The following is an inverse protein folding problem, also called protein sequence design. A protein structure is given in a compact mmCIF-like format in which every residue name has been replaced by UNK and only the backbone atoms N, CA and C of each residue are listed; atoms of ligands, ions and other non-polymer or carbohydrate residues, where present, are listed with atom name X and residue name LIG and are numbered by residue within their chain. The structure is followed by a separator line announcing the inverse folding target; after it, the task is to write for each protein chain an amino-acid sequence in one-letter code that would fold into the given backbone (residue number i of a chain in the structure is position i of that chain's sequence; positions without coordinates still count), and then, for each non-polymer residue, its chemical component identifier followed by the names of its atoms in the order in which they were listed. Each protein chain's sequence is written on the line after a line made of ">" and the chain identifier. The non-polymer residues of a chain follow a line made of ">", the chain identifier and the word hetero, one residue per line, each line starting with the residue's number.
data_IF_987773431140
#
_entry.id   IF_987773431140
#
_cell.length_a   1.000
_cell.length_b   1.000
_cell.length_c   1.000
_cell.angle_alpha   90.00
_cell.angle_beta   90.00
_cell.angle_gamma   90.00
#
_symmetry.space_group_name_H-M   'P 1'
#
loop_
_entity.id
_entity.type
_entity.pdbx_description
1 polymer ?
#
# COMPACT_ATOMS: atom_id res chain seq x y z
N UNK A 1 -13.76 4.14 4.35
CA UNK A 1 -12.70 2.96 3.41
C UNK A 1 -12.66 2.46 4.70
N UNK A 2 -12.64 1.27 5.07
CA UNK A 2 -11.88 0.73 6.45
C UNK A 2 -11.11 -0.55 5.96
N UNK A 3 -9.77 -0.18 5.10
CA UNK A 3 -8.75 -1.14 4.50
C UNK A 3 -7.62 -0.38 5.16
N UNK A 4 -6.76 -1.41 4.70
CA UNK A 4 -5.34 -0.80 4.84
C UNK A 4 -4.57 -0.46 3.08
N UNK A 5 -3.29 -0.07 3.54
CA UNK A 5 -2.92 0.06 1.93
C UNK A 5 -1.50 -0.69 2.30
N UNK A 6 -0.91 -1.13 1.24
CA UNK A 6 0.44 -2.53 1.33
C UNK A 6 1.56 -1.73 -0.12
N UNK A 7 2.34 -1.71 0.58
CA UNK A 7 3.88 -1.51 -0.32
C UNK A 7 4.46 -2.02 -0.53
N UNK A 8 4.39 -3.29 -1.11
CA UNK A 8 5.74 -4.57 -1.38
C UNK A 8 6.76 -3.94 -2.50
N UNK A 9 7.31 -4.67 -2.38
CA UNK A 9 8.89 -4.58 -3.65
C UNK A 9 10.22 -5.19 -2.91
N UNK A 10 11.34 -4.69 -3.54
CA UNK A 10 12.56 -5.70 -3.33
C UNK A 10 13.44 -4.68 -2.34
N UNK A 11 14.04 -5.19 -1.77
CA UNK A 11 14.67 -4.19 -0.63
C UNK A 11 15.31 -2.85 -0.76
N UNK A 12 15.05 -1.78 -0.43
CA UNK A 12 15.86 -0.47 -1.36
C UNK A 12 15.40 0.59 -2.11
N UNK A 13 13.61 -0.19 -2.09
CA UNK A 13 12.88 0.27 -3.92
C UNK A 13 12.49 1.23 -3.24
N UNK A 14 12.28 1.88 -2.14
CA UNK A 14 11.78 2.89 -1.57
C UNK A 14 10.55 3.39 -0.32
N UNK A 15 10.19 1.66 -0.12
CA UNK A 15 8.70 1.29 0.41
C UNK A 15 8.92 2.26 1.79
N UNK A 16 9.72 2.27 2.68
CA UNK A 16 9.45 3.04 3.91
C UNK A 16 9.39 4.48 3.80
N UNK A 17 9.89 4.96 3.31
CA UNK A 17 9.87 6.19 2.62
C UNK A 17 8.70 6.77 1.81
N UNK A 18 8.50 6.37 0.75
CA UNK A 18 7.10 6.64 -0.04
C UNK A 18 6.16 6.11 1.44
N UNK A 19 6.03 5.06 1.50
CA UNK A 19 4.61 4.65 3.17
C UNK A 19 4.81 5.72 3.75
N UNK A 20 6.01 6.08 4.58
CA UNK A 20 5.26 7.52 5.31
C UNK A 20 4.77 8.95 4.97
N UNK A 21 5.25 9.04 3.66
CA UNK A 21 5.21 10.17 2.91
C UNK A 21 3.28 9.96 2.34
N UNK A 22 2.87 8.46 2.01
CA UNK A 22 1.14 8.58 1.82
C UNK A 22 0.80 8.36 2.97
N UNK A 23 1.18 7.86 3.70
CA UNK A 23 0.05 7.91 4.92
C UNK A 23 0.27 9.39 5.62
N UNK A 24 0.79 10.24 5.80
CA UNK A 24 1.16 11.29 6.08
C UNK A 24 -0.17 12.48 5.00
N UNK A 25 -0.22 11.74 3.48
CA UNK A 25 -0.82 12.50 3.14
C UNK A 25 -2.46 12.35 3.03
N UNK A 26 -2.28 10.54 3.48
CA UNK A 26 -3.74 10.09 3.30
C UNK A 26 -4.30 10.40 4.84
N UNK A 27 -3.66 11.34 5.95
CA UNK A 27 -3.86 11.24 7.30
C UNK A 27 -4.25 10.02 7.66
N UNK A 28 -3.43 8.73 7.53
CA UNK A 28 -3.67 7.09 7.80
C UNK A 28 -2.39 7.15 9.04
N UNK A 29 -2.19 5.71 9.55
CA UNK A 29 -0.90 5.66 10.16
C UNK A 29 -0.22 4.86 9.20
N UNK A 30 1.37 4.72 9.69
CA UNK A 30 2.01 3.89 8.71
C UNK A 30 2.87 2.70 9.64
N UNK A 31 3.08 2.23 8.99
CA UNK A 31 3.88 0.86 10.14
C UNK A 31 5.01 0.19 8.57
N UNK A 32 6.07 -0.39 9.41
CA UNK A 32 7.29 -1.26 8.74
C UNK A 32 7.09 -2.35 9.70
N UNK A 33 6.67 -3.71 8.64
CA UNK A 33 6.35 -4.84 9.12
C UNK A 33 8.11 -4.97 9.59
N UNK A 34 9.56 -4.94 9.20
CA UNK A 34 10.43 -5.54 9.33
C UNK A 34 10.47 -4.91 10.67
N UNK A 35 10.54 -3.25 10.46
CA UNK A 35 10.76 -2.10 12.05
C UNK A 35 9.71 -3.06 13.43
N UNK A 36 8.65 -3.79 12.99
CA UNK A 36 7.82 -3.88 14.63
C UNK A 36 8.29 -5.43 14.40
N UNK A 37 9.18 -5.95 13.82
CA UNK A 37 9.51 -7.32 14.37
C UNK A 37 10.65 -7.40 14.80
N UNK A 38 12.00 -6.57 14.38
CA UNK A 38 12.74 -6.05 14.80
C UNK A 38 12.78 -5.64 16.15
N UNK A 39 12.00 -4.55 16.60
CA UNK A 39 11.18 -3.99 17.79
C UNK A 39 10.44 -5.39 19.09
N UNK A 40 9.74 -6.12 18.46
CA UNK A 40 9.37 -7.19 18.93
C UNK A 40 10.32 -8.27 19.41
N UNK A 41 11.15 -8.28 18.43
CA UNK A 41 12.70 -9.69 19.12
C UNK A 41 13.43 -8.68 20.30
N UNK A 42 13.66 -7.32 19.98
CA UNK A 42 14.51 -6.73 20.81
C UNK A 42 15.59 -7.29 20.27
N UNK A 43 15.90 -7.31 19.04
CA UNK A 43 17.03 -7.48 18.24
C UNK A 43 17.18 -7.60 16.38
N UNK A 44 17.85 -7.30 15.87
CA UNK A 44 17.73 -7.02 14.09
C UNK A 44 17.93 -8.06 13.79
N UNK A 45 16.93 -7.56 12.20
CA UNK A 45 16.48 -8.89 11.67
C UNK A 45 17.78 -9.98 11.15
N UNK A 46 18.71 -9.60 11.20
CA UNK A 46 20.13 -10.26 10.64
C UNK A 46 20.48 -11.30 12.27
N UNK A 47 20.21 -11.01 12.85
CA UNK A 47 20.70 -11.89 14.30
C UNK A 47 19.46 -12.34 14.25
N UNK A 48 18.34 -11.89 13.71
CA UNK A 48 16.98 -13.13 14.23
C UNK A 48 17.11 -14.53 12.97
N UNK A 49 18.03 -14.41 12.16
CA UNK A 49 18.15 -15.35 11.44
C UNK A 49 19.49 -16.28 11.70
N UNK A 50 20.24 -15.43 12.16
CA UNK A 50 21.51 -16.18 12.41
C UNK A 50 21.17 -16.81 14.11
N UNK A 51 20.13 -16.33 14.94
CA UNK A 51 20.10 -17.21 16.18
C UNK A 51 18.90 -18.01 16.29
N UNK A 52 17.79 -17.94 15.22
CA UNK A 52 16.62 -18.33 15.13
C UNK A 52 16.49 -18.99 14.02
N UNK A 53 16.97 -18.98 12.83
CA UNK A 53 16.74 -19.08 11.56
C UNK A 53 15.63 -18.36 10.91
N UNK A 54 15.11 -19.14 9.18
CA UNK A 54 14.19 -17.95 8.39
C UNK A 54 13.11 -18.64 8.74
N UNK A 55 13.23 -19.76 9.23
CA UNK A 55 11.75 -20.34 9.53
C UNK A 55 10.79 -19.16 10.47
N UNK A 56 11.51 -18.89 11.34
CA UNK A 56 11.09 -18.50 12.99
C UNK A 56 10.69 -16.70 12.30
N UNK A 57 11.38 -16.50 11.58
CA UNK A 57 10.86 -14.89 11.00
C UNK A 57 9.84 -15.04 10.29
N UNK A 58 9.86 -16.29 9.28
CA UNK A 58 9.00 -15.92 8.91
C UNK A 58 7.54 -16.75 9.52
N UNK A 59 7.03 -16.94 10.41
CA UNK A 59 6.43 -17.01 10.96
C UNK A 59 5.89 -16.08 12.04
N UNK A 60 6.88 -15.38 12.90
CA UNK A 60 6.44 -13.94 13.03
C UNK A 60 6.33 -12.78 11.98
N UNK A 61 6.75 -13.04 10.52
CA UNK A 61 5.84 -12.13 9.78
C UNK A 61 4.46 -12.49 9.44
N UNK A 62 3.63 -14.14 9.33
CA UNK A 62 2.41 -14.28 9.24
C UNK A 62 1.65 -13.81 10.56
N UNK A 63 2.58 -13.97 11.97
CA UNK A 63 1.44 -13.33 12.59
C UNK A 63 1.31 -11.97 12.48
N UNK A 64 2.05 -11.03 12.37
CA UNK A 64 2.23 -9.65 12.13
C UNK A 64 1.04 -9.44 11.37
N UNK A 65 1.21 -9.63 9.79
CA UNK A 65 0.20 -10.03 9.35
C UNK A 65 -1.38 -10.58 9.51
N UNK A 66 -1.67 -11.17 10.34
CA UNK A 66 -3.11 -11.89 10.76
C UNK A 66 -3.76 -10.40 12.24
N UNK A 67 -2.37 -9.93 12.64
CA UNK A 67 -2.99 -8.97 13.57
C UNK A 67 -3.30 -7.28 12.66
N UNK A 68 -2.34 -7.31 11.48
CA UNK A 68 -2.38 -5.80 11.09
C UNK A 68 -3.57 -5.80 9.90
N UNK A 69 -4.46 -7.33 9.35
CA UNK A 69 -5.34 -7.18 9.14
C UNK A 69 -6.84 -6.82 9.95
N UNK A 70 -6.82 -6.51 11.27
CA UNK A 70 -7.72 -6.16 12.09
C UNK A 70 -7.57 -4.68 12.41
N UNK A 71 -6.77 -3.85 11.50
CA UNK A 71 -6.68 -2.43 11.86
C UNK A 71 -7.22 -1.55 10.35
N UNK A 72 -7.30 -0.59 10.71
CA UNK A 72 -7.54 -0.05 9.47
C UNK A 72 -7.26 1.48 9.21
N UNK A 73 -6.88 1.80 8.22
CA UNK A 73 -6.13 3.57 7.57
C UNK A 73 -5.02 3.50 7.99
N UNK A 74 -4.21 2.41 7.84
CA UNK A 74 -2.79 2.00 7.42
C UNK A 74 -2.16 1.86 6.51
N UNK A 75 -0.92 2.65 5.84
CA UNK A 75 0.02 2.08 5.35
C UNK A 75 0.49 1.17 5.81
N UNK A 76 0.88 0.36 4.85
CA UNK A 76 1.88 -1.02 5.20
C UNK A 76 2.87 -1.29 4.69
N UNK A 77 4.22 -0.88 5.15
CA UNK A 77 5.63 -1.45 4.26
C UNK A 77 5.76 -2.63 3.97
N UNK A 78 5.36 -3.73 3.65
CA UNK A 78 5.75 -4.74 3.63
C UNK A 78 7.35 -5.45 3.87
N UNK A 79 8.08 -6.37 4.29
CA UNK A 79 9.41 -7.21 3.74
C UNK A 79 9.52 -7.77 2.21
N UNK A 80 10.73 -6.95 1.72
CA UNK A 80 10.63 -7.96 0.39
C UNK A 80 10.44 -9.39 0.08
N UNK A 81 10.39 -10.55 1.21
CA UNK A 81 10.49 -11.88 1.09
C UNK A 81 8.53 -12.10 1.79
N UNK A 82 8.18 -11.11 2.50
CA UNK A 82 6.49 -11.51 2.93
C UNK A 82 5.84 -12.00 1.92
N UNK A 83 5.29 -11.87 1.12
CA UNK A 83 4.47 -12.19 -0.11
C UNK A 83 5.05 -13.39 -1.03
N UNK A 84 6.07 -13.96 -0.93
CA UNK A 84 6.65 -15.01 -1.50
C UNK A 84 5.73 -16.23 -0.83
N UNK A 85 5.42 -16.30 0.29
CA UNK A 85 4.34 -16.93 0.90
C UNK A 85 2.79 -16.58 0.52
N UNK A 86 2.26 -17.69 -0.51
CA UNK A 86 1.16 -17.69 -1.22
C UNK A 86 -0.51 -17.14 0.14
N UNK A 87 -0.25 -18.04 1.09
CA UNK A 87 -1.00 -17.50 2.35
C UNK A 87 -0.67 -16.30 2.59
N UNK A 88 0.05 -15.46 2.86
CA UNK A 88 0.22 -14.04 3.09
C UNK A 88 -0.18 -13.40 2.16
N UNK A 89 0.20 -13.50 0.86
CA UNK A 89 -0.29 -12.74 -0.21
C UNK A 89 -1.76 -12.80 -0.64
N UNK A 90 -2.25 -13.96 -0.26
CA UNK A 90 -3.80 -14.15 -0.14
C UNK A 90 -4.38 -13.29 1.23
N UNK A 91 -3.93 -13.53 2.19
CA UNK A 91 -4.42 -12.45 3.33
C UNK A 91 -4.40 -10.77 2.46
N UNK A 92 -3.16 -10.34 2.53
CA UNK A 92 -2.71 -8.99 2.05
C UNK A 92 -4.06 -8.40 1.08
N UNK A 93 -3.58 -9.33 -0.25
CA UNK A 93 -4.84 -8.86 -0.80
C UNK A 93 -6.31 -8.97 -0.81
N UNK A 94 -6.68 -9.58 0.24
CA UNK A 94 -8.19 -9.60 0.79
C UNK A 94 -8.51 -8.21 1.56
N UNK A 95 -7.36 -7.69 2.12
CA UNK A 95 -7.69 -6.32 3.33
C UNK A 95 -7.64 -5.36 2.66
N UNK A 96 -6.51 -4.90 1.32
CA UNK A 96 -6.38 -3.95 1.23
C UNK A 96 -5.81 -4.36 -0.55
N UNK A 97 -5.56 -2.62 -1.23
CA UNK A 97 -4.79 -2.99 -2.36
C UNK A 97 -3.08 -3.13 -1.95
N UNK A 98 -2.90 -3.85 -2.86
CA UNK A 98 -1.00 -3.84 -3.24
C UNK A 98 -1.01 -3.27 -4.22
N UNK A 99 0.20 -2.42 -4.11
CA UNK A 99 1.65 -1.29 -5.26
C UNK A 99 2.71 -2.42 -4.67
N UNK A 100 2.93 -3.01 -5.77
CA UNK A 100 4.43 -3.10 -5.79
C UNK A 100 5.57 -2.37 -6.44
N UNK A 101 6.66 -1.92 -5.73
CA UNK A 101 7.47 -0.62 -5.97
C UNK A 101 8.36 -1.88 -7.03
N UNK A 102 8.94 -1.45 -8.06
CA UNK A 102 10.41 -2.00 -8.79
C UNK A 102 11.17 -1.03 -8.74
N UNK A 103 12.64 -1.20 -8.74
CA UNK A 103 13.85 -0.29 -9.02
C UNK A 103 14.70 -0.94 -9.58
N UNK A 104 15.97 -0.43 -10.68
CA UNK A 104 17.00 -1.33 -11.00
C UNK A 104 17.69 -1.23 -10.32
N UNK A 105 18.26 -2.49 -10.22
CA UNK A 105 19.48 -3.08 -9.12
C UNK A 105 20.65 -1.76 -8.53
N UNK A 106 21.31 -1.39 -9.72
CA UNK A 106 22.26 -0.31 -9.53
C UNK A 106 21.40 0.80 -8.39
N UNK A 107 20.27 1.45 -9.09
CA UNK A 107 19.96 2.34 -8.04
C UNK A 107 19.20 1.79 -6.84
N UNK A 108 19.27 0.78 -6.29
CA UNK A 108 18.51 -0.01 -5.48
C UNK A 108 19.96 -0.08 -4.62
N UNK A 109 20.61 -0.31 -4.91
CA UNK A 109 22.41 -0.08 -4.02
C UNK A 109 22.63 1.11 -3.76
N UNK A 110 22.63 2.43 -4.65
CA UNK A 110 22.87 3.70 -4.41
C UNK A 110 22.02 4.05 -3.42
N UNK A 111 21.06 3.57 -3.13
CA UNK A 111 19.62 4.00 -2.19
C UNK A 111 20.29 3.45 -1.22
N UNK A 112 20.70 2.11 -0.65
CA UNK A 112 20.83 1.37 0.25
C UNK A 112 22.18 1.81 1.26
N UNK A 113 23.09 2.34 0.47
CA UNK A 113 24.14 2.74 0.89
C UNK A 113 24.90 2.42 2.17
N UNK A 114 25.37 2.13 3.40
CA UNK A 114 25.65 1.49 4.57
C UNK A 114 24.54 0.54 4.78
N UNK A 115 23.36 0.73 4.54
CA UNK A 115 22.50 -0.30 5.04
C UNK A 115 22.31 -1.73 4.90
N UNK A 116 23.25 -1.61 3.06
CA UNK A 116 23.52 -2.42 2.55
C UNK A 116 24.14 -4.11 3.76
N UNK A 117 24.76 -3.58 4.64
CA UNK A 117 25.26 -4.85 5.21
C UNK A 117 24.45 -5.37 6.53
N UNK A 118 23.34 -4.32 6.46
CA UNK A 118 22.01 -4.83 7.45
C UNK A 118 21.62 -5.78 6.73
N UNK A 119 21.02 -6.40 5.33
CA UNK A 119 20.91 -7.23 5.14
C UNK A 119 21.25 -8.67 4.65
N UNK A 120 21.21 -9.80 5.58
CA UNK A 120 21.58 -10.93 5.41
C UNK A 120 21.70 -11.48 3.74
N UNK A 121 21.15 -11.43 3.08
CA UNK A 121 20.35 -11.58 1.70
C UNK A 121 21.57 -11.20 0.90
N UNK A 122 22.24 -9.93 0.81
CA UNK A 122 22.82 -8.85 0.47
C UNK A 122 24.49 -8.47 1.11
N UNK A 123 24.63 -9.02 1.88
CA UNK A 123 25.94 -9.06 2.87
C UNK A 123 26.72 -9.80 2.02
N UNK A 124 28.49 -9.04 1.89
CA UNK A 124 29.45 -9.92 1.74
C UNK A 124 29.91 -9.18 -0.01
N UNK A 125 31.03 -9.76 -0.39
CA UNK A 125 30.85 -9.42 -1.23
C UNK A 125 30.39 -9.36 -3.11
N UNK A 126 30.77 -8.73 -4.01
CA UNK A 126 29.55 -8.94 -4.81
C UNK A 126 27.65 -8.22 -4.87
N UNK A 127 27.75 -7.21 -3.92
CA UNK A 127 26.16 -6.98 -3.42
C UNK A 127 25.15 -7.18 -5.05
N UNK A 128 26.14 -6.11 -5.92
CA UNK A 128 25.06 -5.98 -7.38
C UNK A 128 24.58 -7.76 -7.90
N UNK A 129 25.44 -8.59 -7.46
CA UNK A 129 25.15 -9.60 -8.58
C UNK A 129 24.29 -10.76 -7.31
N UNK A 130 24.42 -10.16 -6.32
CA UNK A 130 23.46 -10.53 -5.49
C UNK A 130 21.90 -10.28 -5.71
N UNK A 131 22.16 -9.30 -5.30
CA UNK A 131 20.39 -8.39 -5.76
C UNK A 131 20.52 -8.89 -6.94
N UNK A 132 20.89 -8.76 -8.03
CA UNK A 132 20.58 -9.14 -9.59
C UNK A 132 19.91 -10.70 -9.03
N UNK A 133 20.54 -11.66 -8.76
CA UNK A 133 20.14 -13.39 -8.65
C UNK A 133 18.69 -12.93 -7.50
N UNK A 134 18.78 -12.06 -6.80
CA UNK A 134 17.22 -12.20 -5.83
C UNK A 134 16.33 -11.24 -6.59
N UNK A 135 16.46 -10.24 -7.28
CA UNK A 135 15.13 -9.74 -8.20
C UNK A 135 15.11 -10.80 -8.88
N UNK A 136 16.01 -11.37 -9.78
CA UNK A 136 15.80 -12.23 -10.86
C UNK A 136 14.69 -13.82 -9.96
N UNK A 137 15.19 -14.36 -9.12
CA UNK A 137 14.15 -15.33 -8.92
C UNK A 137 13.15 -14.83 -8.21
N UNK A 138 12.87 -13.56 -7.99
CA UNK A 138 10.89 -12.77 -7.43
C UNK A 138 10.71 -12.54 -8.93
N UNK A 139 11.18 -12.41 -9.73
CA UNK A 139 10.62 -11.44 -11.28
C UNK A 139 9.32 -11.78 -11.41
N UNK A 140 9.03 -12.79 -11.29
CA UNK A 140 7.37 -13.09 -11.56
C UNK A 140 6.63 -13.27 -10.32
N UNK A 141 7.10 -13.21 -9.31
CA UNK A 141 6.21 -12.69 -8.27
C UNK A 141 5.38 -11.21 -7.81
N UNK A 142 6.88 -9.98 -8.49
CA UNK A 142 7.20 -8.72 -8.65
C UNK A 142 6.33 -8.33 -10.20
N UNK A 143 6.15 -8.79 -11.02
CA UNK A 143 5.51 -8.94 -12.53
C UNK A 143 4.00 -9.21 -12.03
N UNK A 144 3.67 -10.46 -11.19
CA UNK A 144 2.27 -10.73 -10.97
C UNK A 144 0.89 -9.32 -10.30
N UNK A 145 1.48 -8.99 -9.49
CA UNK A 145 1.00 -7.63 -9.30
C UNK A 145 0.36 -6.48 -10.34
N UNK A 146 -0.95 -6.81 -10.37
CA UNK A 146 -1.86 -5.81 -11.22
C UNK A 146 -1.40 -3.89 -11.02
N UNK A 147 -0.79 -3.66 -9.70
CA UNK A 147 -0.51 -2.24 -9.93
C UNK A 147 0.99 -2.14 -9.33
N UNK A 148 1.65 -2.01 -10.47
CA UNK A 148 3.36 -1.96 -10.68
C UNK A 148 3.94 -0.69 -10.96
N UNK A 149 4.67 -0.62 -10.02
CA UNK A 149 5.30 0.69 -10.04
C UNK A 149 6.67 0.80 -10.13
N UNK A 150 7.70 1.33 -11.07
CA UNK A 150 8.61 1.77 -11.45
C UNK A 150 9.15 2.65 -11.06
N UNK A 151 10.25 2.59 -9.51
CA UNK A 151 10.29 4.11 -8.56
C UNK A 151 11.89 4.44 -9.56
N UNK A 152 12.49 3.74 -10.51
CA UNK A 152 13.99 4.41 -10.36
C UNK A 152 14.61 5.34 -11.16
N UNK A 153 13.71 6.19 -11.83
CA UNK A 153 13.75 7.99 -12.13
C UNK A 153 12.70 8.81 -11.63
N UNK A 154 12.15 8.22 -10.05
CA UNK A 154 11.37 8.87 -9.52
C UNK A 154 11.58 9.51 -8.18
N UNK A 155 11.16 10.36 -7.90
CA UNK A 155 11.11 11.30 -6.43
C UNK A 155 10.40 10.30 -5.60
N UNK A 156 10.44 10.48 -4.17
CA UNK A 156 9.41 9.42 -3.61
C UNK A 156 8.12 10.29 -3.14
N UNK A 157 8.12 11.63 -3.82
CA UNK A 157 6.89 12.73 -3.94
C UNK A 157 6.53 11.87 -5.17
N UNK A 158 6.90 12.24 -6.05
CA UNK A 158 6.69 11.38 -7.83
C UNK A 158 5.64 9.86 -7.41
N UNK A 159 6.52 9.21 -6.76
CA UNK A 159 6.22 7.84 -6.57
C UNK A 159 4.57 8.05 -5.70
N UNK A 160 4.27 8.46 -4.50
CA UNK A 160 3.56 8.63 -3.98
C UNK A 160 2.35 9.43 -5.09
N UNK A 161 2.82 10.26 -5.27
CA UNK A 161 1.34 10.64 -6.30
C UNK A 161 1.00 9.92 -7.51
N UNK A 162 2.03 8.81 -7.80
CA UNK A 162 1.47 7.58 -9.01
C UNK A 162 0.92 6.64 -8.34
N UNK A 163 1.12 6.42 -6.89
CA UNK A 163 0.14 5.11 -6.48
C UNK A 163 -0.92 5.96 -6.20
N UNK A 164 -1.46 7.12 -5.49
CA UNK A 164 -2.38 7.73 -5.55
C UNK A 164 -3.22 7.45 -6.82
N UNK A 165 -3.05 7.59 -8.21
CA UNK A 165 -3.56 7.73 -9.19
C UNK A 165 -3.74 6.09 -9.25
N UNK A 166 -2.69 5.02 -9.03
CA UNK A 166 -2.84 4.26 -9.48
C UNK A 166 -3.84 3.08 -8.41
N UNK A 167 -4.28 3.85 -7.38
CA UNK A 167 -5.12 3.33 -6.30
C UNK A 167 -6.35 3.85 -6.35
N UNK A 168 -6.19 4.82 -7.26
CA UNK A 168 -8.04 5.96 -7.20
C UNK A 168 -8.19 6.66 -6.05
N UNK A 169 -7.14 6.56 -5.00
CA UNK A 169 -7.83 7.33 -4.02
C UNK A 169 -6.78 8.44 -3.66
N UNK A 170 -7.47 9.69 -3.06
CA UNK A 170 -7.00 10.74 -2.72
C UNK A 170 -7.74 11.18 -1.27
N UNK A 171 -6.77 11.63 -0.39
CA UNK A 171 -7.41 12.77 0.41
C UNK A 171 -6.84 14.16 0.47
N UNK A 172 -7.67 15.20 0.22
CA UNK A 172 -7.60 16.31 0.30
C UNK A 172 -7.73 16.97 1.23
N UNK A 173 -6.45 17.62 2.17
CA UNK A 173 -6.30 18.77 3.39
C UNK A 173 -7.12 19.91 2.92
N UNK A 174 -8.06 20.21 2.78
CA UNK A 174 -8.18 21.70 2.75
C UNK A 174 -9.44 22.03 3.56
N UNK A 175 -9.40 23.58 4.19
CA UNK A 175 -10.47 24.63 4.86
C UNK A 175 -10.91 23.56 6.02
N UNK A 176 -10.00 23.08 6.79
CA UNK A 176 -11.00 22.22 7.81
C UNK A 176 -10.26 20.61 8.48
N UNK A 177 -11.88 20.24 7.90
CA UNK A 177 -11.89 18.59 7.94
C UNK A 177 -11.65 17.60 6.61
N UNK A 178 -10.73 18.39 5.53
CA UNK A 178 -10.41 17.28 4.90
C UNK A 178 -11.35 16.78 4.16
N UNK A 179 -11.47 15.97 2.57
CA UNK A 179 -12.31 14.89 2.12
C UNK A 179 -11.85 14.10 1.31
N UNK A 180 -12.19 12.94 0.77
CA UNK A 180 -11.60 11.87 -0.18
C UNK A 180 -11.89 12.20 -1.26
N UNK A 181 -11.23 11.87 -2.04
CA UNK A 181 -11.77 11.93 -3.64
C UNK A 181 -11.26 10.44 -4.09
N UNK A 182 -12.31 9.23 -4.55
CA UNK A 182 -12.23 8.32 -5.20
C UNK A 182 -12.92 8.18 -6.47
N UNK A 183 -11.74 7.55 -7.51
CA UNK A 183 -11.69 7.36 -8.84
C UNK A 183 -11.59 6.03 -9.12
N UNK A 184 -12.37 5.39 -9.65
CA UNK A 184 -12.26 3.67 -10.15
C UNK A 184 -13.74 3.26 -11.10
N UNK A 185 -13.28 2.75 -11.63
CA UNK A 185 -14.93 1.88 -12.28
C UNK A 185 -15.62 1.33 -11.53
N UNK A 186 -16.62 0.98 -11.60
CA UNK A 186 -18.10 0.45 -10.59
C UNK A 186 -18.30 0.95 -9.25
N UNK A 187 -17.64 2.01 -9.29
CA UNK A 187 -17.78 2.87 -7.94
C UNK A 187 -19.21 3.40 -7.34
N UNK A 188 -19.86 3.88 -8.40
CA UNK A 188 -21.45 4.34 -8.45
C UNK A 188 -22.16 3.29 -7.83
N UNK A 189 -21.78 2.10 -8.09
CA UNK A 189 -22.71 0.91 -7.45
C UNK A 189 -22.56 0.56 -5.72
N UNK A 190 -21.53 0.95 -5.47
CA UNK A 190 -20.62 0.84 -4.35
C UNK A 190 -21.13 2.07 -2.95
N UNK A 191 -21.53 3.24 -3.62
CA UNK A 191 -21.41 4.43 -2.95
C UNK A 191 -22.51 4.67 -1.90
N UNK A 192 -23.32 3.89 -1.67
CA UNK A 192 -24.18 3.52 -0.39
C UNK A 192 -23.30 3.06 0.53
N UNK A 193 -22.84 1.72 0.67
CA UNK A 193 -21.33 1.35 1.04
C UNK A 193 -20.47 1.84 1.32
N UNK A 194 -19.61 2.67 0.51
CA UNK A 194 -18.98 3.55 0.32
C UNK A 194 -19.16 4.88 1.63
N UNK A 195 -20.43 5.49 1.49
CA UNK A 195 -21.07 6.30 2.96
C UNK A 195 -20.98 5.88 4.19
N UNK A 196 -21.80 3.98 4.25
CA UNK A 196 -21.91 3.69 5.14
C UNK A 196 -20.50 3.72 6.14
N UNK A 197 -19.64 2.92 5.33
CA UNK A 197 -18.19 2.54 6.03
C UNK A 197 -17.62 4.01 6.54
N UNK A 198 -17.65 5.48 6.43
CA UNK A 198 -17.28 6.45 6.36
C UNK A 198 -18.41 6.89 7.56
N UNK A 199 -19.15 6.25 7.97
CA UNK A 199 -19.95 7.09 8.75
C UNK A 199 -20.62 8.34 8.23
N UNK A 200 -20.89 8.48 7.39
CA UNK A 200 -21.62 9.20 6.12
C UNK A 200 -23.16 9.47 6.60
N UNK A 201 -23.96 9.92 7.17
CA UNK A 201 -25.54 9.99 6.98
C UNK A 201 -26.36 11.36 5.88
N UNK A 202 -27.22 10.91 5.60
CA UNK A 202 -28.61 12.14 5.08
C UNK A 202 -28.17 12.96 5.56
N UNK A 203 -28.85 14.67 5.13
CA UNK A 203 -29.23 14.43 4.08
C UNK A 203 -28.05 14.52 2.95
N UNK A 204 -28.01 14.27 1.62
CA UNK A 204 -26.64 14.13 0.62
C UNK A 204 -27.24 15.40 -0.44
N UNK A 205 -26.12 15.58 -0.70
CA UNK A 205 -25.97 16.86 -1.83
C UNK A 205 -25.33 16.13 -3.10
N UNK A 206 -26.13 15.93 -4.35
CA UNK A 206 -25.27 15.58 -5.68
C UNK A 206 -25.11 16.81 -6.40
N UNK A 207 -23.89 16.84 -6.66
CA UNK A 207 -23.62 18.16 -7.43
C UNK A 207 -22.61 17.59 -9.23
N UNK A 208 -23.41 18.36 -10.09
CA UNK A 208 -23.25 17.99 -11.20
C UNK A 208 -23.38 18.88 -12.22
N UNK A 209 -23.27 18.30 -13.12
CA UNK A 209 -23.45 19.79 -15.05
C UNK A 209 -24.34 18.91 -15.88
N UNK A 210 -24.88 19.55 -16.77
CA UNK A 210 -25.81 19.26 -17.63
C UNK A 210 -25.82 18.55 -18.51
N UNK A 211 -24.11 18.08 -18.65
CA UNK A 211 -23.69 16.57 -19.70
C UNK A 211 -23.61 15.34 -19.12
N UNK A 212 -22.79 15.91 -17.59
CA UNK A 212 -22.57 14.53 -16.86
C UNK A 212 -24.14 13.87 -15.98
N UNK A 213 -24.85 14.93 -15.38
CA UNK A 213 -26.00 14.79 -14.80
C UNK A 213 -26.88 13.27 -15.23
N UNK A 214 -27.36 13.34 -16.75
CA UNK A 214 -27.93 12.43 -17.26
C UNK A 214 -27.75 11.16 -17.61
N UNK A 215 -26.17 11.09 -17.09
CA UNK A 215 -25.46 9.72 -17.61
C UNK A 215 -25.31 8.99 -16.49
N UNK A 216 -24.84 10.21 -15.10
CA UNK A 216 -24.89 9.21 -14.33
C UNK A 216 -25.69 9.79 -12.83
N UNK A 217 -26.80 10.64 -12.67
CA UNK A 217 -27.75 10.68 -11.69
C UNK A 217 -28.30 9.61 -11.79
N UNK A 218 -29.35 8.89 -12.59
CA UNK A 218 -30.27 7.65 -12.32
C UNK A 218 -29.60 6.32 -11.62
N UNK A 219 -28.44 6.31 -11.84
CA UNK A 219 -27.19 5.30 -11.07
C UNK A 219 -27.16 5.85 -9.67
N UNK A 220 -26.62 7.09 -9.38
CA UNK A 220 -26.24 7.77 -8.24
C UNK A 220 -28.26 7.45 -7.33
N UNK A 221 -29.03 7.94 -7.48
CA UNK A 221 -30.54 7.97 -7.00
C UNK A 221 -30.41 6.21 -6.65
N UNK A 222 -30.17 5.55 -7.60
CA UNK A 222 -30.22 3.87 -7.51
C UNK A 222 -29.57 3.24 -6.27
N UNK A 223 -27.99 3.96 -6.21
CA UNK A 223 -27.37 3.64 -5.55
C UNK A 223 -27.89 4.16 -3.61
N UNK A 224 -28.49 5.41 -3.81
CA UNK A 224 -28.78 5.79 -2.73
C UNK A 224 -30.15 5.26 -2.30
N UNK A 225 -30.99 4.88 -3.13
CA UNK A 225 -32.24 4.35 -2.91
C UNK A 225 -33.11 4.59 -1.23
N UNK A 226 -34.12 5.59 -1.25
CA UNK A 226 -34.40 5.01 0.62
C UNK A 226 -33.76 6.20 1.70
N UNK A 227 -32.80 7.19 1.14
CA UNK A 227 -32.04 7.94 1.76
C UNK A 227 -32.35 9.46 1.28
N UNK A 228 -32.26 10.40 2.07
CA UNK A 228 -32.99 11.65 1.70
C UNK A 228 -31.47 12.49 0.67
N UNK A 229 -31.85 12.48 -0.34
CA UNK A 229 -30.67 12.67 -1.89
C UNK A 229 -31.67 14.44 -2.57
N UNK A 230 -30.44 15.57 -2.37
CA UNK A 230 -30.69 16.56 -3.42
C UNK A 230 -29.77 16.10 -4.74
N UNK A 231 -30.15 17.13 -5.52
CA UNK A 231 -29.17 17.12 -6.72
C UNK A 231 -29.32 18.68 -7.39
N UNK A 232 -28.32 19.22 -7.75
CA UNK A 232 -28.38 20.24 -8.21
C UNK A 232 -27.29 20.58 -9.37
N UNK A 233 -27.72 20.78 -10.27
CA UNK A 233 -27.51 20.40 -11.80
C UNK A 233 -27.01 21.83 -12.76
#
# INVERSE_FOLDING_TARGET
>A
MEMNFYIYGPPGCGKTTTGMLLAERMGWHFLDTDKIIENEAGMPITEIFLQKGEAEFRAREKELLQKLTRSTRTVVSLGGGTLVDPENRALVEQDGPVVCLKCEPEVILQRMGDELNARPLLAGTGPLERLKVLLAKRAALYDSFPRGLDTTALTPEDVVRKIQLVAGFFHVNAMGAGYDVLVGRGMLPRLALELEERKLGPPFVVVSDSNVAPLYLPAVARALEGTAVESIV
#
